data_IF_770127433138
#
_entry.id   IF_770127433138
#
_cell.length_a   1.000
_cell.length_b   1.000
_cell.length_c   1.000
_cell.angle_alpha   90.00
_cell.angle_beta   90.00
_cell.angle_gamma   90.00
#
_symmetry.space_group_name_H-M   'P 1'
#
loop_
_entity.id
_entity.type
_entity.pdbx_description
1 polymer ?
#
# COMPACT_ATOMS: atom_id res chain seq x y z
N UNK A 1 -11.91 -17.07 25.30
CA UNK A 1 -10.20 -16.87 24.62
C UNK A 1 -10.71 -16.20 22.72
N UNK A 2 -9.76 -15.12 23.18
CA UNK A 2 -10.30 -13.89 22.46
C UNK A 2 -9.51 -15.15 20.24
N UNK A 3 -10.29 -14.40 19.19
CA UNK A 3 -9.85 -14.86 17.71
C UNK A 3 -7.96 -14.19 18.14
N UNK A 4 -7.25 -14.73 17.13
CA UNK A 4 -5.99 -14.30 16.93
C UNK A 4 -6.13 -13.48 15.70
N UNK A 5 -4.67 -12.28 15.98
CA UNK A 5 -5.56 -10.78 15.50
C UNK A 5 -5.06 -11.02 13.85
N UNK A 6 -6.31 -10.68 12.58
CA UNK A 6 -6.08 -11.03 11.31
C UNK A 6 -4.70 -10.31 10.77
N UNK A 7 -4.09 -11.00 10.11
CA UNK A 7 -2.70 -10.95 9.33
C UNK A 7 -3.47 -10.24 8.44
N UNK A 8 -2.45 -9.00 8.50
CA UNK A 8 -2.86 -7.72 7.25
C UNK A 8 -2.01 -8.20 6.05
N UNK A 9 -2.16 -8.30 4.94
CA UNK A 9 -1.84 -8.79 3.95
C UNK A 9 -1.47 -7.44 2.63
N UNK A 10 -0.43 -7.43 2.43
CA UNK A 10 0.71 -6.29 1.97
C UNK A 10 0.77 -6.51 0.42
N UNK A 11 1.07 -5.63 -0.29
CA UNK A 11 1.49 -5.13 -1.43
C UNK A 11 2.31 -4.53 -1.77
N UNK A 12 3.32 -4.50 -2.10
CA UNK A 12 4.65 -3.04 -1.89
C UNK A 12 4.81 -2.90 -3.62
N UNK A 13 4.93 -1.90 -3.89
CA UNK A 13 5.21 -1.27 -5.37
C UNK A 13 6.32 -0.40 -5.02
N UNK A 14 7.36 -1.02 -5.80
CA UNK A 14 8.81 0.26 -5.90
C UNK A 14 9.23 -0.20 -6.88
N UNK A 15 10.10 0.58 -7.78
CA UNK A 15 10.59 0.27 -8.90
C UNK A 15 12.16 0.29 -8.50
N UNK A 16 13.13 0.35 -7.09
CA UNK A 16 14.16 0.39 -7.03
C UNK A 16 14.08 -0.40 -6.36
N UNK A 17 15.05 -1.47 -6.70
CA UNK A 17 15.05 -2.99 -6.18
C UNK A 17 15.57 -3.14 -4.62
N UNK A 18 16.73 -2.01 -4.62
CA UNK A 18 16.69 -2.48 -3.15
C UNK A 18 15.82 -1.73 -2.12
N UNK A 19 15.30 -0.56 -2.47
CA UNK A 19 14.14 -0.16 -1.58
C UNK A 19 12.90 -1.00 -1.27
N UNK A 20 12.42 -2.10 -2.27
CA UNK A 20 11.41 -2.76 -2.41
C UNK A 20 11.98 -4.19 -1.87
N UNK A 21 13.18 -4.33 -1.96
CA UNK A 21 13.39 -5.36 -0.81
C UNK A 21 13.71 -4.88 0.76
N UNK A 22 14.23 -3.86 0.82
CA UNK A 22 14.11 -3.44 2.35
C UNK A 22 12.80 -3.51 2.78
N UNK A 23 11.70 -2.28 2.54
CA UNK A 23 10.32 -2.95 2.61
C UNK A 23 9.97 -4.22 2.85
N UNK A 24 9.89 -4.81 1.77
CA UNK A 24 9.37 -6.49 1.98
C UNK A 24 10.08 -7.05 3.17
N UNK A 25 11.41 -7.00 3.81
CA UNK A 25 12.09 -7.30 4.56
C UNK A 25 11.27 -6.61 5.69
N UNK A 26 11.22 -5.01 6.23
CA UNK A 26 11.04 -4.49 7.30
C UNK A 26 9.53 -4.64 7.51
N UNK A 27 8.79 -4.76 6.75
CA UNK A 27 7.39 -5.43 6.91
C UNK A 27 6.84 -6.67 6.90
N UNK A 28 7.83 -7.65 6.81
CA UNK A 28 7.61 -9.15 6.91
C UNK A 28 8.21 -9.53 8.27
N UNK A 29 8.83 -8.39 9.09
CA UNK A 29 9.29 -8.16 10.34
C UNK A 29 8.18 -8.10 11.56
N UNK A 30 7.55 -6.90 10.61
CA UNK A 30 6.40 -6.52 11.61
C UNK A 30 5.34 -7.58 12.04
N UNK A 31 5.24 -7.75 13.63
CA UNK A 31 3.92 -8.62 13.64
C UNK A 31 2.91 -8.81 13.20
N UNK A 32 2.25 -9.37 12.42
CA UNK A 32 0.61 -9.44 11.91
C UNK A 32 0.89 -9.00 10.46
N UNK A 33 2.06 -8.25 10.00
CA UNK A 33 2.15 -8.00 8.55
C UNK A 33 2.45 -9.42 7.95
N UNK A 34 1.85 -9.57 6.68
CA UNK A 34 2.57 -10.53 5.51
C UNK A 34 2.86 -9.58 4.49
N UNK A 35 3.95 -10.20 3.79
CA UNK A 35 3.99 -8.92 2.65
C UNK A 35 3.82 -10.31 1.17
N UNK A 36 2.64 -10.13 0.98
CA UNK A 36 1.83 -11.29 -0.41
C UNK A 36 2.60 -11.28 -1.59
N UNK A 37 3.16 -9.63 -2.20
CA UNK A 37 3.71 -9.57 -3.27
C UNK A 37 4.67 -8.36 -3.21
N UNK A 38 5.41 -8.57 -4.75
CA UNK A 38 6.36 -7.18 -4.48
C UNK A 38 6.13 -6.88 -6.21
N UNK A 39 5.84 -5.32 -6.59
CA UNK A 39 5.35 -5.22 -7.95
C UNK A 39 6.36 -4.11 -7.78
N UNK A 40 7.30 -4.42 -9.42
CA UNK A 40 8.28 -3.36 -9.62
C UNK A 40 8.08 -2.45 -10.16
N UNK A 41 6.93 -2.43 -10.84
CA UNK A 41 6.32 -1.05 -11.93
C UNK A 41 4.94 -1.60 -11.24
N UNK A 42 4.17 -0.10 -12.16
CA UNK A 42 2.62 0.40 -11.68
C UNK A 42 1.40 -0.88 -12.12
N UNK A 43 1.49 -1.37 -14.01
CA UNK A 43 0.97 -2.53 -14.16
C UNK A 43 1.18 -3.40 -13.25
N UNK A 44 2.26 -3.79 -13.27
CA UNK A 44 2.41 -5.07 -11.88
C UNK A 44 1.64 -4.73 -10.96
N UNK A 45 1.59 -3.43 -10.14
CA UNK A 45 1.07 -3.48 -8.99
C UNK A 45 -0.54 -3.62 -9.29
N UNK A 46 -0.61 -3.20 -10.15
CA UNK A 46 -2.31 -3.73 -10.63
C UNK A 46 -2.67 -5.03 -10.83
N UNK A 47 -2.03 -5.92 -11.21
CA UNK A 47 -2.41 -7.18 -11.52
C UNK A 47 -2.16 -8.13 -10.02
N UNK A 48 -1.45 -7.55 -9.08
CA UNK A 48 -1.13 -8.40 -8.17
C UNK A 48 -1.90 -7.53 -7.36
N UNK A 49 -2.78 -6.48 -6.89
CA UNK A 49 -3.89 -6.41 -6.49
C UNK A 49 -5.02 -7.28 -6.81
N UNK A 50 -5.51 -6.82 -8.08
CA UNK A 50 -6.08 -8.19 -8.75
C UNK A 50 -5.78 -9.31 -8.39
N UNK A 51 -5.08 -9.98 -8.18
CA UNK A 51 -4.65 -11.38 -7.71
C UNK A 51 -4.74 -12.03 -6.38
N UNK A 52 -3.74 -11.00 -5.63
CA UNK A 52 -4.02 -11.00 -3.95
C UNK A 52 -5.06 -10.68 -3.65
N UNK A 53 -5.30 -9.79 -3.75
CA UNK A 53 -6.55 -9.46 -2.67
C UNK A 53 -6.32 -8.48 -1.16
N UNK A 54 -4.49 -7.69 -1.58
CA UNK A 54 -4.24 -7.45 -0.24
C UNK A 54 -5.12 -6.37 0.58
N UNK A 55 -5.04 -6.27 1.71
CA UNK A 55 -5.82 -5.20 2.75
C UNK A 55 -5.24 -4.37 2.73
N UNK A 56 -3.70 -3.60 1.59
CA UNK A 56 -3.18 -2.33 1.95
C UNK A 56 -2.18 -2.79 1.00
N UNK A 57 -1.88 -1.43 -0.32
CA UNK A 57 -0.94 -1.39 -1.22
C UNK A 57 -0.12 -0.33 -0.66
N UNK A 58 1.17 -0.65 -0.42
CA UNK A 58 2.32 0.36 -0.53
C UNK A 58 2.74 0.68 -1.57
N UNK A 59 2.68 2.40 -1.80
CA UNK A 59 2.99 2.60 -3.57
C UNK A 59 3.45 3.64 -3.30
N UNK A 60 4.53 3.75 -4.31
CA UNK A 60 5.81 5.00 -4.42
C UNK A 60 5.06 5.60 -5.80
N UNK A 61 5.03 6.99 -5.56
CA UNK A 61 4.76 7.70 -6.06
C UNK A 61 5.16 7.81 -7.60
N UNK A 62 5.97 7.55 -8.15
CA UNK A 62 7.15 7.50 -9.01
C UNK A 62 7.80 6.05 -9.66
N UNK A 63 7.00 5.47 -10.62
CA UNK A 63 7.27 4.34 -10.98
C UNK A 63 7.18 4.45 -12.40
N UNK A 64 8.08 3.75 -13.48
CA UNK A 64 8.52 3.97 -15.10
C UNK A 64 7.64 3.98 -16.03
N UNK A 65 6.36 2.92 -15.90
CA UNK A 65 5.10 2.85 -16.79
C UNK A 65 4.09 3.74 -16.15
N UNK A 66 3.40 3.65 -15.17
CA UNK A 66 2.38 4.28 -14.66
C UNK A 66 2.65 5.21 -13.18
N UNK A 67 2.57 5.66 -13.18
CA UNK A 67 2.50 6.62 -11.55
C UNK A 67 2.29 6.49 -10.29
N UNK A 68 2.47 6.56 -9.29
CA UNK A 68 1.42 5.96 -8.09
C UNK A 68 0.24 6.29 -8.45
N UNK A 69 -0.06 7.39 -8.93
CA UNK A 69 -1.16 8.25 -8.89
C UNK A 69 -2.34 7.84 -10.36
N UNK A 70 -1.66 7.38 -10.71
CA UNK A 70 -2.48 6.65 -11.99
C UNK A 70 -2.90 5.13 -11.60
N UNK A 71 -1.77 4.95 -11.00
CA UNK A 71 -2.44 3.40 -10.28
C UNK A 71 -3.55 3.50 -8.94
N UNK A 72 -3.39 4.32 -8.28
CA UNK A 72 -4.23 4.83 -7.44
C UNK A 72 -5.85 4.89 -7.89
N UNK A 73 -5.92 6.35 -8.94
CA UNK A 73 -6.78 6.63 -9.95
C UNK A 73 -7.49 5.04 -10.38
N UNK A 74 -6.95 4.27 -10.86
CA UNK A 74 -6.89 2.95 -11.72
C UNK A 74 -7.81 2.13 -10.58
N UNK A 75 -7.49 1.95 -9.35
CA UNK A 75 -8.11 0.84 -8.61
C UNK A 75 -9.33 2.41 -8.22
N UNK A 76 -9.30 2.89 -7.83
CA UNK A 76 -10.93 3.52 -7.51
C UNK A 76 -11.52 3.58 -8.02
N UNK A 77 -11.45 3.60 -9.61
CA UNK A 77 -12.22 3.55 -10.63
C UNK A 77 -12.59 2.63 -10.93
N UNK A 78 -12.05 1.46 -10.57
CA UNK A 78 -12.41 -0.15 -10.94
C UNK A 78 -13.28 -0.39 -9.31
N UNK A 79 -13.57 0.61 -8.44
CA UNK A 79 -14.07 0.24 -7.32
C UNK A 79 -13.10 -0.56 -6.33
N UNK A 80 -12.46 -0.63 -6.29
CA UNK A 80 -11.14 -1.30 -5.39
C UNK A 80 -11.24 -0.68 -3.96
N UNK A 81 -11.03 -1.30 -2.58
CA UNK A 81 -11.24 -0.63 -1.66
C UNK A 81 -10.32 -0.65 -0.68
N UNK A 82 -9.02 -1.48 -1.80
CA UNK A 82 -7.94 -1.74 -1.08
C UNK A 82 -7.59 -0.42 -0.48
N UNK A 83 -6.46 -0.47 0.55
CA UNK A 83 -6.36 0.58 1.39
C UNK A 83 -4.68 0.97 0.54
N UNK A 84 -4.46 2.33 0.42
CA UNK A 84 -3.64 2.73 -0.52
C UNK A 84 -2.98 3.82 0.96
N UNK A 85 -1.58 3.48 0.68
CA UNK A 85 -0.50 4.22 1.79
C UNK A 85 0.84 4.77 0.26
N UNK A 86 0.79 5.93 0.17
CA UNK A 86 1.89 6.61 -0.44
C UNK A 86 3.14 6.37 0.40
N UNK A 87 4.15 6.08 -0.50
CA UNK A 87 5.35 5.94 0.53
C UNK A 87 6.53 6.82 -0.78
N UNK A 88 7.11 7.53 -0.50
CA UNK A 88 7.15 8.69 -1.34
C UNK A 88 8.35 10.02 -0.68
N UNK A 89 9.22 10.54 -1.44
CA UNK A 89 9.99 11.28 -1.28
C UNK A 89 9.43 12.86 -2.04
N UNK A 90 8.69 12.49 -2.40
CA UNK A 90 8.18 13.87 -3.20
C UNK A 90 6.52 14.28 -2.70
N UNK A 91 7.02 15.26 -1.74
CA UNK A 91 5.66 15.55 -0.78
C UNK A 91 4.41 16.38 -1.58
N UNK A 92 4.53 16.60 -2.65
CA UNK A 92 3.56 17.33 -3.53
C UNK A 92 2.52 16.26 -4.19
N UNK A 93 3.20 15.04 -4.30
CA UNK A 93 1.98 13.58 -4.71
C UNK A 93 1.27 13.53 -3.68
N UNK A 94 1.75 13.80 -2.36
CA UNK A 94 0.64 13.36 -1.19
C UNK A 94 -0.49 14.19 -0.97
N UNK A 95 -0.37 15.90 -1.73
CA UNK A 95 -1.61 16.63 -2.01
C UNK A 95 -2.68 16.07 -3.24
N UNK A 96 -1.74 16.00 -4.30
CA UNK A 96 -3.06 15.04 -5.40
C UNK A 96 -3.31 14.19 -4.91
N UNK A 97 -2.85 13.27 -4.11
CA UNK A 97 -3.28 11.52 -4.04
C UNK A 97 -4.79 11.51 -2.67
N UNK A 98 -4.64 12.59 -2.27
CA UNK A 98 -5.76 12.56 -1.09
C UNK A 98 -7.16 13.30 -2.12
N UNK A 99 -6.82 13.75 -3.03
CA UNK A 99 -8.21 14.11 -4.08
C UNK A 99 -8.57 13.02 -4.81
N UNK A 100 -7.49 11.49 -4.54
CA UNK A 100 -8.30 10.58 -5.53
C UNK A 100 -8.01 9.58 -4.70
N UNK A 101 -8.48 9.64 -3.11
CA UNK A 101 -8.89 8.35 -1.99
C UNK A 101 -7.67 7.72 -1.49
N UNK A 102 -6.48 8.10 -1.89
CA UNK A 102 -5.63 7.44 -0.93
C UNK A 102 -5.44 7.97 -0.17
N UNK A 103 -5.53 6.83 1.31
CA UNK A 103 -5.40 7.13 2.71
C UNK A 103 -4.09 7.46 3.72
N UNK A 104 -3.20 7.31 2.75
CA UNK A 104 -2.35 7.96 3.94
C UNK A 104 -1.32 8.44 2.88
N UNK A 105 -0.03 9.20 3.42
CA UNK A 105 0.80 9.23 2.75
C UNK A 105 2.17 9.81 3.82
N UNK A 106 3.71 8.63 3.09
CA UNK A 106 4.46 8.68 4.37
C UNK A 106 5.53 9.14 3.21
N UNK A 107 6.60 10.19 3.56
CA UNK A 107 7.80 9.91 3.09
C UNK A 107 8.87 9.21 3.51
N UNK A 108 9.40 9.09 2.35
CA UNK A 108 10.57 8.03 2.61
C UNK A 108 11.63 7.95 3.61
N UNK A 109 11.77 9.73 4.05
CA UNK A 109 12.89 9.82 4.83
C UNK A 109 12.08 10.05 5.93
N UNK A 110 10.69 9.06 6.59
CA UNK A 110 10.41 9.01 7.89
C UNK A 110 10.74 7.94 8.49
N UNK A 111 10.39 7.76 9.94
CA UNK A 111 11.23 6.73 10.70
C UNK A 111 10.28 5.30 9.99
N UNK A 112 10.52 4.06 10.40
CA UNK A 112 9.90 3.05 9.37
C UNK A 112 8.46 2.78 10.71
N UNK A 113 8.30 3.26 11.81
CA UNK A 113 7.23 3.58 12.62
C UNK A 113 6.28 4.09 11.69
N UNK A 114 6.39 4.92 11.42
CA UNK A 114 5.45 6.12 10.39
C UNK A 114 4.48 5.17 9.44
N UNK A 115 5.65 4.52 8.85
CA UNK A 115 4.76 3.45 7.67
C UNK A 115 4.16 2.64 8.38
N UNK A 116 4.48 1.67 9.31
CA UNK A 116 3.78 1.08 9.91
C UNK A 116 2.05 1.17 10.72
N UNK A 117 2.44 2.63 10.73
CA UNK A 117 1.13 2.85 11.55
C UNK A 117 0.12 3.51 10.71
N UNK A 118 1.06 4.17 9.08
CA UNK A 118 -0.45 4.57 8.09
C UNK A 118 -0.73 2.92 7.55
N UNK A 119 -0.15 1.71 7.48
CA UNK A 119 -0.61 0.83 7.19
C UNK A 119 -1.75 0.11 8.11
N UNK A 120 -1.30 0.18 9.56
CA UNK A 120 -2.84 -0.40 9.99
C UNK A 120 -3.88 0.56 10.23
N UNK A 121 -3.82 1.91 10.03
CA UNK A 121 -4.75 2.75 9.89
C UNK A 121 -5.18 2.56 8.56
N UNK A 122 -4.61 2.51 6.78
CA UNK A 122 -5.19 2.48 6.22
C UNK A 122 -5.83 1.04 5.84
N UNK A 123 -5.63 -0.03 6.67
CA UNK A 123 -6.90 -1.19 6.93
C UNK A 123 -7.88 -1.11 7.65
N UNK A 124 -7.46 -0.32 8.42
CA UNK A 124 -9.11 -0.17 9.48
C UNK A 124 -9.80 1.18 8.88
N UNK A 125 -9.57 1.98 7.61
CA UNK A 125 -10.37 2.37 7.24
C UNK A 125 -11.17 1.97 5.75
N UNK A 126 -10.38 0.76 5.61
CA UNK A 126 -11.12 -0.04 4.30
C UNK A 126 -12.71 -0.79 4.99
N UNK A 127 -13.76 -0.61 4.45
CA UNK A 127 -14.89 -1.22 5.39
C UNK A 127 -15.33 -2.53 5.09
N UNK A 128 -15.59 -3.45 6.25
CA UNK A 128 -16.07 -4.65 6.28
C UNK A 128 -16.98 -4.72 5.94
N UNK A 129 -17.15 -6.08 5.24
CA UNK A 129 -18.77 -6.25 4.96
C UNK A 129 -19.40 -6.65 5.85
N UNK A 130 -20.76 -6.00 5.69
CA UNK A 130 -21.74 -6.40 6.91
C UNK A 130 -22.03 -7.96 7.23
N UNK A 131 -21.84 -8.06 8.32
CA UNK A 131 -22.19 -9.43 8.57
C UNK A 131 -23.24 -10.05 8.48
N UNK A 132 -23.96 -10.95 7.94
CA UNK A 132 -24.99 -11.16 7.46
C UNK A 132 -25.48 -12.34 8.71
#
# INVERSE_FOLDING_TARGET
MSAPARTLRIVVAEDHPSIRENLRYLLNAELGFVVVGVAKDGHDALRLVHATRPDVLVLDSQMRDLSGLEVARALRDDGSRVGIVFYTLDSDACVQARAIGVDSCVTKDSAPSMLIDAIRAAARAVPTPPVQ
#
